data_IF_726166275657
#
_entry.id   IF_726166275657
#
_cell.length_a   1.000
_cell.length_b   1.000
_cell.length_c   1.000
_cell.angle_alpha   90.00
_cell.angle_beta   90.00
_cell.angle_gamma   90.00
#
_symmetry.space_group_name_H-M   'P 1'
#
loop_
_entity.id
_entity.type
_entity.pdbx_description
1 polymer ?
#
# COMPACT_ATOMS: atom_id res chain seq x y z
N UNK A 1 10.13 -0.51 -14.57
CA UNK A 1 10.70 0.94 -13.45
C UNK A 1 9.63 2.02 -12.77
N UNK A 2 10.27 1.78 -11.30
CA UNK A 2 9.38 2.69 -11.02
C UNK A 2 10.02 4.25 -10.24
N UNK A 3 9.23 5.21 -9.71
CA UNK A 3 9.15 6.57 -9.24
C UNK A 3 9.16 6.39 -7.99
N UNK A 4 10.06 6.34 -7.23
CA UNK A 4 9.55 6.34 -5.38
C UNK A 4 9.91 7.29 -4.98
N UNK A 5 8.84 8.20 -3.88
CA UNK A 5 8.77 9.66 -2.69
C UNK A 5 8.68 9.12 -1.38
N UNK A 6 9.49 9.71 -0.11
CA UNK A 6 8.60 9.54 0.45
C UNK A 6 8.15 10.54 0.74
N UNK A 7 7.08 10.61 1.53
CA UNK A 7 6.02 11.56 1.73
C UNK A 7 6.11 12.13 3.14
N UNK A 8 6.64 12.37 3.86
CA UNK A 8 6.71 12.90 5.28
C UNK A 8 6.78 11.80 6.23
N UNK A 9 5.58 12.07 7.27
CA UNK A 9 5.18 11.53 8.33
C UNK A 9 3.98 10.37 8.34
N UNK A 10 3.75 9.22 8.68
CA UNK A 10 2.20 8.80 9.33
C UNK A 10 1.53 9.65 10.05
N UNK A 11 2.74 10.01 11.13
CA UNK A 11 1.66 10.86 11.93
C UNK A 11 1.14 12.15 11.35
N UNK A 12 1.13 12.42 10.28
CA UNK A 12 0.29 13.91 9.60
C UNK A 12 -0.80 13.10 8.98
N UNK A 13 -1.74 13.41 9.88
CA UNK A 13 -3.17 12.67 9.63
C UNK A 13 -3.42 13.43 8.21
N UNK A 14 -3.53 14.88 8.18
CA UNK A 14 -3.78 15.48 6.84
C UNK A 14 -3.18 15.16 5.76
N UNK A 15 -1.44 14.61 5.79
CA UNK A 15 -1.12 14.32 4.54
C UNK A 15 -0.92 13.43 4.35
N UNK A 16 -1.29 12.41 5.41
CA UNK A 16 -1.86 10.70 5.04
C UNK A 16 -2.75 10.78 4.17
N UNK A 17 -3.97 11.60 4.21
CA UNK A 17 -5.17 11.15 3.63
C UNK A 17 -5.15 12.40 2.32
N UNK A 18 -4.11 13.37 2.42
CA UNK A 18 -4.26 14.28 1.15
C UNK A 18 -3.37 13.71 -0.23
N UNK A 19 -2.74 12.89 0.40
CA UNK A 19 -1.97 11.96 -1.14
C UNK A 19 -2.34 10.11 -1.47
N UNK A 20 -3.66 9.60 -0.34
CA UNK A 20 -5.03 9.10 -0.94
C UNK A 20 -5.21 9.84 -1.78
N UNK A 21 -5.75 10.96 -1.58
CA UNK A 21 -6.62 11.76 -2.66
C UNK A 21 -5.54 12.14 -4.43
N UNK A 22 -3.89 12.32 -3.68
CA UNK A 22 -3.51 12.72 -4.87
C UNK A 22 -3.27 11.45 -6.08
N UNK A 23 -2.81 10.24 -5.33
CA UNK A 23 -2.47 8.78 -5.87
C UNK A 23 -3.66 8.90 -6.78
N UNK A 24 -5.33 8.94 -6.91
CA UNK A 24 -6.48 8.77 -6.88
C UNK A 24 -6.52 9.70 -8.47
N UNK A 25 -6.31 11.25 -8.05
CA UNK A 25 -6.19 11.76 -8.95
C UNK A 25 -5.42 11.86 -10.15
N UNK A 26 -4.40 11.25 -9.70
CA UNK A 26 -2.71 11.57 -10.69
C UNK A 26 -3.05 9.80 -11.33
N UNK A 27 -3.40 9.10 -10.94
CA UNK A 27 -2.94 7.48 -11.33
C UNK A 27 -4.26 6.82 -11.42
N UNK A 28 -5.10 6.84 -10.46
CA UNK A 28 -6.35 5.50 -10.14
C UNK A 28 -7.40 6.08 -11.35
N UNK A 29 -7.51 7.26 -11.34
CA UNK A 29 -9.13 8.12 -11.76
C UNK A 29 -8.90 7.67 -13.18
N UNK A 30 -10.01 7.45 -13.85
CA UNK A 30 -10.53 7.12 -15.44
C UNK A 30 -9.82 8.66 -16.13
N UNK A 31 -9.04 8.73 -16.64
CA UNK A 31 -7.99 9.62 -17.73
C UNK A 31 -7.19 10.22 -16.41
N UNK A 32 -6.68 9.79 -15.77
CA UNK A 32 -5.94 10.45 -14.47
C UNK A 32 -5.07 11.02 -15.66
N UNK A 33 -4.11 11.87 -15.42
CA UNK A 33 -3.28 12.82 -16.07
C UNK A 33 -1.47 12.26 -16.29
N UNK A 34 -1.41 11.65 -15.44
CA UNK A 34 0.07 11.23 -14.78
C UNK A 34 0.27 9.66 -15.74
N UNK A 35 -1.06 8.61 -15.61
CA UNK A 35 -1.38 7.71 -16.19
C UNK A 35 -1.50 7.96 -17.34
N UNK A 36 -2.34 8.42 -18.02
CA UNK A 36 -2.20 8.99 -19.42
C UNK A 36 -0.98 9.36 -20.24
N UNK A 37 -0.42 10.04 -19.93
CA UNK A 37 1.03 11.09 -20.60
C UNK A 37 2.00 9.49 -20.42
N UNK A 38 2.18 8.99 -19.25
CA UNK A 38 3.19 7.46 -19.72
C UNK A 38 2.65 6.61 -20.64
N UNK A 39 1.25 6.07 -20.50
CA UNK A 39 0.34 5.46 -21.88
C UNK A 39 0.33 5.99 -23.27
N UNK A 40 0.31 7.47 -23.28
CA UNK A 40 0.41 8.27 -24.80
C UNK A 40 1.54 7.79 -24.97
N UNK A 41 3.07 7.74 -23.96
CA UNK A 41 4.25 7.81 -24.72
C UNK A 41 4.82 6.69 -24.61
N UNK A 42 4.11 5.82 -24.74
CA UNK A 42 4.32 3.93 -25.17
C UNK A 42 5.01 3.81 -23.72
N UNK A 43 5.02 4.39 -22.55
CA UNK A 43 6.04 3.54 -21.24
C UNK A 43 5.38 2.56 -20.76
N UNK A 44 6.45 1.57 -20.77
CA UNK A 44 5.64 0.34 -20.66
C UNK A 44 4.52 -0.07 -20.77
N UNK A 45 4.44 -1.48 -20.17
CA UNK A 45 2.72 -1.88 -20.96
C UNK A 45 1.43 -1.74 -19.96
N UNK A 46 1.42 -1.09 -18.73
CA UNK A 46 0.45 -1.10 -17.40
C UNK A 46 1.16 0.26 -16.76
N UNK A 47 0.29 1.61 -16.52
CA UNK A 47 1.32 2.07 -15.54
C UNK A 47 0.08 1.83 -13.78
N UNK A 48 0.95 1.80 -12.90
CA UNK A 48 0.49 1.22 -11.71
C UNK A 48 1.15 2.13 -10.78
N UNK A 49 0.40 2.34 -10.05
CA UNK A 49 0.53 3.08 -8.27
C UNK A 49 0.35 2.30 -6.99
N UNK A 50 1.20 3.18 -5.63
CA UNK A 50 0.86 2.71 -4.89
C UNK A 50 1.88 3.63 -4.22
N UNK A 51 0.77 3.99 -3.03
CA UNK A 51 0.84 5.24 -1.57
C UNK A 51 1.02 4.21 -0.82
N UNK A 52 2.13 3.57 0.18
CA UNK A 52 2.05 2.63 1.61
C UNK A 52 2.31 3.78 2.54
N UNK A 53 0.86 3.86 3.14
CA UNK A 53 1.09 5.17 4.16
C UNK A 53 1.19 4.36 5.43
N UNK A 54 1.06 2.80 5.66
CA UNK A 54 1.07 2.32 6.88
C UNK A 54 2.73 2.36 7.85
N UNK A 55 3.59 3.05 7.23
CA UNK A 55 5.10 3.24 7.64
C UNK A 55 5.24 4.42 8.55
N UNK A 56 5.94 4.49 8.88
CA UNK A 56 6.46 5.53 10.14
C UNK A 56 6.97 6.55 8.26
N UNK A 57 7.60 6.38 7.62
CA UNK A 57 8.05 7.36 6.48
C UNK A 57 7.45 6.99 5.50
N UNK A 58 5.78 7.61 4.91
CA UNK A 58 5.16 6.77 4.10
C UNK A 58 5.45 7.22 2.54
N UNK A 59 5.65 6.50 1.50
CA UNK A 59 6.26 6.85 0.06
C UNK A 59 5.26 6.92 -0.77
N UNK A 60 5.09 7.12 -2.12
CA UNK A 60 4.45 7.49 -3.42
C UNK A 60 5.43 6.77 -4.25
N UNK A 61 4.42 5.87 -4.75
CA UNK A 61 5.43 5.37 -5.94
C UNK A 61 4.54 5.73 -7.68
N UNK A 62 5.33 5.61 -8.76
CA UNK A 62 4.92 5.63 -9.73
C UNK A 62 5.33 4.40 -10.55
N UNK A 63 4.91 3.53 -11.22
CA UNK A 63 5.64 2.24 -11.74
C UNK A 63 4.98 2.14 -13.04
N UNK A 64 6.34 2.00 -13.72
CA UNK A 64 5.80 1.69 -15.57
C UNK A 64 5.73 0.04 -15.33
N UNK A 65 5.06 -0.89 -15.35
CA UNK A 65 5.59 -2.17 -15.54
C UNK A 65 5.75 -2.98 -16.84
N UNK A 66 6.42 -3.81 -17.24
CA UNK A 66 6.66 -4.17 -18.90
C UNK A 66 7.39 -2.91 -19.64
N UNK A 67 8.10 -2.13 -18.91
CA UNK A 67 9.28 -1.10 -19.41
C UNK A 67 10.49 -1.66 -19.70
N UNK A 68 10.90 -1.26 -20.58
CA UNK A 68 12.38 -1.27 -20.91
C UNK A 68 13.30 -0.54 -20.21
N UNK A 69 14.86 -0.72 -19.95
CA UNK A 69 15.49 -0.34 -19.31
C UNK A 69 16.01 1.34 -19.95
N UNK A 70 16.03 0.77 -21.16
CA UNK A 70 16.56 2.27 -22.34
C UNK A 70 15.22 3.49 -22.00
N UNK A 71 13.65 3.09 -21.76
CA UNK A 71 12.85 3.74 -21.54
C UNK A 71 12.65 4.52 -19.83
N UNK A 72 14.00 4.38 -18.85
CA UNK A 72 14.39 4.91 -17.48
C UNK A 72 14.10 6.67 -18.11
N UNK A 73 14.87 6.91 -18.73
CA UNK A 73 15.39 8.53 -18.71
C UNK A 73 13.97 9.18 -19.64
N UNK A 74 13.55 8.46 -20.58
CA UNK A 74 11.74 8.96 -20.92
C UNK A 74 10.58 8.87 -19.96
N UNK A 75 10.61 8.05 -19.01
CA UNK A 75 10.01 7.68 -17.92
C UNK A 75 9.97 8.79 -17.03
N UNK A 76 11.14 8.94 -16.53
CA UNK A 76 11.74 10.26 -15.63
C UNK A 76 11.20 11.63 -15.98
N UNK A 77 11.95 11.91 -17.47
CA UNK A 77 11.03 12.92 -18.28
C UNK A 77 9.80 13.44 -18.30
N UNK A 78 8.79 12.13 -18.83
CA UNK A 78 7.36 12.09 -18.68
C UNK A 78 6.97 12.47 -17.22
N UNK A 79 7.20 11.86 -16.35
CA UNK A 79 6.71 12.03 -14.71
C UNK A 79 7.11 13.41 -14.42
N UNK A 80 7.94 13.80 -14.58
CA UNK A 80 8.39 15.53 -14.17
C UNK A 80 7.77 16.43 -15.32
N UNK A 81 7.67 16.52 -16.16
CA UNK A 81 6.92 17.24 -17.23
C UNK A 81 5.42 17.32 -16.40
N UNK A 82 4.81 16.38 -16.51
CA UNK A 82 3.16 16.31 -16.15
C UNK A 82 3.15 16.48 -14.91
N UNK A 83 3.92 16.35 -13.96
CA UNK A 83 3.82 17.17 -12.66
C UNK A 83 4.31 18.54 -12.88
N UNK A 84 5.08 18.88 -13.36
CA UNK A 84 5.33 20.32 -13.42
C UNK A 84 3.94 21.30 -14.33
N UNK A 85 3.84 20.41 -15.26
CA UNK A 85 2.11 21.22 -16.02
C UNK A 85 1.06 21.19 -14.76
N UNK A 86 1.18 19.79 -13.96
CA UNK A 86 -0.34 20.29 -12.90
C UNK A 86 0.02 21.33 -12.03
N UNK A 87 1.33 21.27 -11.32
CA UNK A 87 1.90 22.48 -10.77
C UNK A 87 1.53 23.93 -11.37
N UNK A 88 1.98 24.10 -12.42
CA UNK A 88 1.66 25.66 -13.26
C UNK A 88 -0.02 25.92 -13.35
N UNK A 89 -0.69 24.44 -14.15
CA UNK A 89 -1.88 25.16 -14.76
C UNK A 89 -2.89 24.59 -13.58
N UNK A 90 -2.69 24.11 -12.61
CA UNK A 90 -3.29 23.79 -11.85
C UNK A 90 -3.98 21.88 -11.92
N UNK A 91 -4.35 21.22 -10.85
CA UNK A 91 -5.56 19.92 -11.09
C UNK A 91 -7.04 20.46 -11.43
N UNK A 92 -7.73 19.24 -12.35
CA UNK A 92 -8.69 19.47 -12.32
C UNK A 92 -9.34 19.10 -11.40
N UNK A 93 -10.33 20.31 -10.54
CA UNK A 93 -11.28 20.24 -9.51
C UNK A 93 -12.40 19.43 -9.44
N UNK A 94 -12.51 19.02 -10.86
CA UNK A 94 -13.47 17.95 -10.48
C UNK A 94 -13.07 16.43 -10.32
N UNK A 95 -11.66 16.14 -10.71
CA UNK A 95 -10.58 15.08 -10.22
C UNK A 95 -10.47 15.14 -8.85
N UNK A 96 -10.14 16.27 -8.52
CA UNK A 96 -9.82 16.40 -7.08
C UNK A 96 -11.01 15.92 -6.17
N UNK A 97 -12.11 16.39 -6.58
CA UNK A 97 -13.51 16.46 -6.14
C UNK A 97 -13.90 14.94 -5.82
N UNK A 98 -13.57 14.25 -6.97
CA UNK A 98 -14.24 13.29 -7.55
C UNK A 98 -13.08 11.54 -6.33
N UNK A 99 -11.91 12.09 -6.02
CA UNK A 99 -11.08 11.48 -5.02
C UNK A 99 -11.12 11.73 -3.62
N UNK A 100 -11.24 13.13 -3.27
CA UNK A 100 -11.82 13.42 -2.31
C UNK A 100 -13.33 12.76 -1.32
N UNK A 101 -14.36 12.81 -2.50
CA UNK A 101 -15.69 12.10 -2.30
C UNK A 101 -15.76 10.51 -1.92
N UNK A 102 -14.65 10.00 -2.95
CA UNK A 102 -14.35 8.91 -2.95
C UNK A 102 -13.96 8.01 -1.70
N UNK A 103 -13.31 9.03 -1.12
CA UNK A 103 -12.22 8.56 0.45
C UNK A 103 -13.38 8.73 1.08
N UNK A 104 -13.39 9.71 1.43
CA UNK A 104 -14.85 10.60 2.26
C UNK A 104 -15.73 9.10 2.84
N UNK A 105 -16.28 8.90 1.34
CA UNK A 105 -17.49 8.12 1.35
C UNK A 105 -16.93 6.79 1.94
N UNK A 106 -15.73 6.05 1.57
CA UNK A 106 -15.21 4.81 1.96
C UNK A 106 -14.96 4.91 3.73
N UNK A 107 -14.67 6.26 4.15
CA UNK A 107 -14.31 6.40 5.30
C UNK A 107 -15.73 6.34 6.18
N UNK A 108 -16.79 6.84 5.86
CA UNK A 108 -17.99 7.21 6.71
C UNK A 108 -18.72 5.69 6.75
N UNK A 109 -18.82 4.47 5.53
CA UNK A 109 -19.15 3.41 5.28
C UNK A 109 -18.73 2.65 5.71
N UNK A 110 -17.19 2.77 6.36
CA UNK A 110 -16.78 1.37 6.70
C UNK A 110 -16.55 0.47 5.86
N UNK A 111 -16.22 0.78 4.38
CA UNK A 111 -16.22 0.13 2.93
C UNK A 111 -14.89 -0.96 2.97
N UNK A 112 -14.38 -1.78 4.16
CA UNK A 112 -13.68 -2.72 3.61
C UNK A 112 -13.31 -4.10 2.82
N UNK A 113 -14.59 -3.99 1.73
CA UNK A 113 -15.16 -5.18 1.56
C UNK A 113 -15.72 -6.38 1.79
N UNK A 114 -15.02 -7.94 2.03
CA UNK A 114 -14.85 -8.69 2.65
C UNK A 114 -14.36 -8.98 3.99
N UNK A 115 -13.24 -7.63 4.46
CA UNK A 115 -12.68 -7.80 5.82
C UNK A 115 -13.31 -7.58 6.73
N UNK A 116 -13.67 -8.02 7.67
CA UNK A 116 -14.15 -7.52 9.03
C UNK A 116 -13.16 -6.43 9.37
N UNK A 117 -14.94 -5.36 9.85
CA UNK A 117 -14.46 -4.05 9.93
C UNK A 117 -13.93 -4.08 11.56
N UNK A 118 -14.20 -4.36 12.33
CA UNK A 118 -13.24 -4.55 13.63
C UNK A 118 -12.01 -4.66 13.00
N UNK A 119 -11.67 -5.93 12.43
CA UNK A 119 -10.10 -5.82 12.24
C UNK A 119 -9.30 -4.88 11.33
N UNK A 120 -10.26 -4.03 10.32
CA UNK A 120 -9.33 -3.33 9.31
C UNK A 120 -9.37 -2.04 10.27
N UNK A 121 -10.26 -1.31 11.09
CA UNK A 121 -10.06 -0.59 12.00
C UNK A 121 -9.04 -0.89 12.98
N UNK A 122 -8.74 -1.88 13.80
CA UNK A 122 -7.31 -2.71 14.41
C UNK A 122 -6.23 -2.59 13.68
N UNK A 123 -6.09 -2.71 12.20
CA UNK A 123 -4.86 -2.56 11.32
C UNK A 123 -4.56 -1.33 10.81
N UNK A 124 -6.22 0.05 10.66
CA UNK A 124 -5.54 1.21 10.84
C UNK A 124 -4.99 1.55 11.74
N UNK A 125 -5.47 1.72 13.12
CA UNK A 125 -4.52 1.94 14.23
C UNK A 125 -3.33 1.89 14.25
N UNK A 126 -2.82 1.01 13.69
CA UNK A 126 -0.91 0.54 13.77
C UNK A 126 -0.52 1.37 13.39
N UNK A 127 -1.00 2.32 11.77
CA UNK A 127 -0.08 3.24 10.54
C UNK A 127 0.08 4.54 11.76
N UNK A 128 -0.82 4.46 12.98
CA UNK A 128 0.22 5.56 13.90
C UNK A 128 0.67 5.24 15.69
N UNK A 129 -0.20 3.86 15.77
CA UNK A 129 0.15 3.95 16.95
C UNK A 129 1.57 3.20 17.31
N UNK A 130 2.12 2.73 16.28
CA UNK A 130 3.38 1.89 16.22
C UNK A 130 4.45 2.88 16.55
N UNK A 131 4.50 4.17 16.28
CA UNK A 131 5.29 5.31 15.95
C UNK A 131 4.94 6.76 16.73
N UNK A 132 3.92 6.09 17.45
CA UNK A 132 3.43 7.48 19.15
C UNK A 132 2.39 6.22 19.61
N UNK A 133 2.90 6.14 20.55
CA UNK A 133 1.83 5.11 21.97
C UNK A 133 0.48 6.43 22.24
N UNK A 134 0.68 7.22 22.08
CA UNK A 134 -0.37 8.59 22.44
C UNK A 134 -1.49 8.64 21.36
N UNK A 135 -0.93 7.78 20.42
CA UNK A 135 -2.18 8.90 19.14
C UNK A 135 -2.39 7.14 18.14
N UNK A 136 -3.19 6.39 19.17
CA UNK A 136 -3.87 5.15 18.39
C UNK A 136 -4.83 5.18 17.74
N UNK A 137 -5.38 6.34 17.71
CA UNK A 137 -6.82 6.48 17.08
C UNK A 137 -6.63 7.73 16.15
N UNK A 138 -5.24 8.13 15.68
CA UNK A 138 -5.06 9.39 14.57
C UNK A 138 -6.01 9.26 13.66
N UNK A 139 -5.47 8.09 13.11
CA UNK A 139 -6.23 7.57 11.31
C UNK A 139 -7.78 7.21 11.41
N UNK A 140 -8.46 6.97 12.48
CA UNK A 140 -9.40 6.33 12.77
C UNK A 140 -10.73 8.23 13.05
N UNK A 141 -10.15 8.98 13.03
CA UNK A 141 -10.32 10.30 13.17
C UNK A 141 -10.65 11.02 11.96
N UNK A 142 -10.35 10.67 10.58
CA UNK A 142 -10.15 11.30 9.70
C UNK A 142 -10.94 12.18 9.19
N UNK A 143 -12.38 12.18 9.53
CA UNK A 143 -13.42 13.33 9.17
C UNK A 143 -13.53 14.72 8.59
N UNK A 144 -12.58 14.72 9.89
CA UNK A 144 -12.05 16.23 10.15
C UNK A 144 -11.08 16.68 9.53
N UNK A 145 -10.17 16.04 8.72
CA UNK A 145 -9.54 16.04 8.15
C UNK A 145 -9.84 16.19 6.61
N UNK A 146 -10.73 15.32 5.77
CA UNK A 146 -11.85 15.85 4.50
C UNK A 146 -12.52 16.97 4.54
N UNK A 147 -12.91 17.66 5.47
CA UNK A 147 -13.41 18.84 5.20
C UNK A 147 -12.32 19.94 5.32
N UNK A 148 -10.94 19.65 6.07
CA UNK A 148 -10.21 20.86 5.81
C UNK A 148 -9.81 20.75 4.57
N UNK A 149 -9.42 19.97 3.68
CA UNK A 149 -9.06 19.16 2.30
C UNK A 149 -9.85 19.80 1.45
N UNK A 150 -11.01 19.42 1.96
CA UNK A 150 -11.97 19.85 0.94
C UNK A 150 -12.15 21.79 0.27
N UNK A 151 -11.95 22.99 1.66
CA UNK A 151 -11.21 23.86 1.72
C UNK A 151 -10.00 24.71 1.06
N UNK A 152 -9.10 23.11 1.36
CA UNK A 152 -7.54 23.63 0.65
C UNK A 152 -7.55 23.13 -1.20
N UNK A 153 -8.75 22.90 -1.57
CA UNK A 153 -8.85 22.58 -3.08
C UNK A 153 -8.53 24.25 -3.82
N UNK A 154 -9.11 25.32 -3.35
CA UNK A 154 -9.40 26.27 -3.37
C UNK A 154 -7.93 26.82 -3.38
N UNK A 155 -6.86 26.62 -2.86
CA UNK A 155 -5.89 27.16 -1.84
C UNK A 155 -4.49 26.41 -2.96
N UNK A 156 -4.37 25.77 -3.75
CA UNK A 156 -3.35 25.22 -4.51
C UNK A 156 -2.92 24.43 -3.43
N UNK A 157 -3.32 23.75 -2.93
CA UNK A 157 -2.46 23.16 -1.50
C UNK A 157 -1.71 21.79 -1.94
N UNK A 158 -2.99 21.01 -3.03
CA UNK A 158 -2.44 19.73 -3.63
C UNK A 158 -1.39 20.06 -5.15
N UNK A 159 -1.20 21.24 -5.58
CA UNK A 159 0.20 21.39 -6.29
C UNK A 159 1.12 21.80 -5.67
N UNK A 160 1.09 22.28 -4.39
CA UNK A 160 1.95 22.47 -3.30
C UNK A 160 2.24 21.38 -2.95
N UNK A 161 1.92 20.12 -3.00
CA UNK A 161 2.61 18.91 -2.20
C UNK A 161 3.33 18.05 -3.34
N UNK A 162 2.69 18.15 -4.51
CA UNK A 162 3.29 17.92 -6.12
C UNK A 162 4.45 18.40 -5.87
N UNK A 163 4.19 19.94 -5.74
CA UNK A 163 6.11 20.64 -5.90
C UNK A 163 6.94 19.88 -4.75
N UNK A 164 6.67 19.97 -3.48
CA UNK A 164 7.34 19.75 -2.36
C UNK A 164 8.00 18.70 -2.46
N UNK A 165 6.71 17.26 -2.64
CA UNK A 165 7.08 16.10 -2.42
C UNK A 165 7.34 14.97 -3.63
N UNK A 166 7.11 15.82 -5.00
CA UNK A 166 7.26 14.82 -5.63
C UNK A 166 7.99 15.37 -6.87
N UNK A 167 8.46 16.91 -6.80
CA UNK A 167 9.05 17.47 -7.64
C UNK A 167 10.88 17.55 -6.84
N UNK A 168 10.55 18.66 -5.70
CA UNK A 168 11.37 18.97 -5.38
C UNK A 168 12.28 18.19 -4.06
N UNK A 169 11.97 16.47 -4.09
CA UNK A 169 12.12 15.99 -3.05
C UNK A 169 13.58 15.18 -2.82
N UNK A 170 14.28 15.72 -2.06
CA UNK A 170 15.68 14.90 -2.47
C UNK A 170 15.60 13.65 -2.05
N UNK A 171 14.62 12.83 -0.99
CA UNK A 171 14.18 11.87 -0.56
C UNK A 171 13.10 10.69 -1.75
N UNK A 172 13.84 10.47 -2.97
CA UNK A 172 13.34 9.72 -3.68
C UNK A 172 13.95 9.06 -4.73
N UNK A 173 13.73 7.67 -4.99
CA UNK A 173 14.75 6.96 -5.62
C UNK A 173 13.52 6.09 -6.87
N UNK A 174 14.90 5.73 -7.64
CA UNK A 174 14.52 5.44 -9.24
C UNK A 174 14.89 3.86 -8.58
N UNK A 175 13.59 2.92 -8.98
CA UNK A 175 14.82 1.43 -9.17
C UNK A 175 13.59 0.41 -10.43
N UNK A 176 14.57 -0.21 -10.78
CA UNK A 176 14.37 -1.20 -11.87
C UNK A 176 14.73 -2.01 -11.69
N UNK A 177 13.31 -2.84 -11.35
CA UNK A 177 13.48 -4.49 -11.63
C UNK A 177 13.68 -4.97 -12.97
N UNK A 178 15.04 -5.99 -13.15
CA UNK A 178 14.81 -6.65 -14.44
C UNK A 178 14.58 -7.84 -14.07
N UNK A 179 13.91 -8.47 -15.27
CA UNK A 179 13.43 -10.15 -15.22
C UNK A 179 15.11 -10.74 -15.27
N UNK A 180 15.26 -11.83 -14.42
CA UNK A 180 15.81 -12.89 -14.76
C UNK A 180 15.57 -13.90 -15.16
N UNK A 181 15.43 -14.49 -16.73
CA UNK A 181 14.65 -15.85 -17.13
C UNK A 181 15.89 -16.93 -16.49
N UNK A 182 15.35 -17.96 -15.71
CA UNK A 182 15.76 -19.25 -14.77
C UNK A 182 15.78 -18.56 -13.42
N UNK A 183 15.96 -17.78 -13.05
CA UNK A 183 16.38 -17.32 -11.80
C UNK A 183 15.99 -18.22 -10.68
N UNK A 184 14.69 -18.19 -10.84
CA UNK A 184 14.10 -19.63 -9.80
C UNK A 184 14.46 -20.57 -9.93
N UNK A 185 14.89 -20.96 -10.77
CA UNK A 185 15.55 -22.63 -11.50
C UNK A 185 16.48 -22.15 -10.06
N UNK A 186 17.58 -21.53 -10.78
CA UNK A 186 18.77 -21.78 -10.14
C UNK A 186 18.62 -21.46 -8.30
N UNK A 187 17.65 -20.49 -7.73
CA UNK A 187 17.48 -20.19 -6.63
C UNK A 187 17.17 -21.50 -6.19
N UNK A 188 16.23 -22.48 -6.27
CA UNK A 188 15.17 -23.51 -5.98
C UNK A 188 16.53 -24.59 -5.94
N UNK A 189 17.70 -25.05 -7.20
CA UNK A 189 18.87 -25.38 -7.03
C UNK A 189 19.99 -25.45 -5.88
N UNK A 190 19.78 -24.01 -5.41
CA UNK A 190 20.83 -23.55 -4.66
C UNK A 190 19.88 -24.23 -3.52
N UNK A 191 19.07 -23.64 -3.12
CA UNK A 191 18.11 -24.26 -1.85
C UNK A 191 17.95 -25.44 -1.99
N UNK A 192 18.29 -26.71 -2.49
CA UNK A 192 18.20 -28.13 -2.21
C UNK A 192 19.14 -28.67 -2.05
N UNK A 193 20.32 -27.74 -2.69
CA UNK A 193 21.83 -27.97 -2.43
C UNK A 193 22.18 -27.82 -0.64
N UNK A 194 22.02 -26.86 -0.58
CA UNK A 194 21.90 -26.24 0.71
C UNK A 194 21.15 -27.14 1.80
N UNK A 195 19.82 -27.40 1.38
CA UNK A 195 18.90 -28.50 2.29
C UNK A 195 19.66 -29.86 2.21
N UNK A 196 20.35 -30.29 1.52
CA UNK A 196 21.48 -31.34 1.23
C UNK A 196 22.63 -31.57 2.08
N UNK A 197 23.32 -30.61 1.58
CA UNK A 197 24.27 -30.39 2.90
C UNK A 197 24.14 -30.38 4.49
N UNK A 198 22.74 -29.56 4.38
CA UNK A 198 22.03 -29.27 6.13
C UNK A 198 22.51 -31.36 7.11
N UNK A 199 21.04 -31.37 5.62
CA UNK A 199 20.45 -33.35 5.87
C UNK A 199 22.56 -33.75 6.20
N UNK A 200 23.31 -33.84 5.18
CA UNK A 200 23.99 -34.76 5.33
C UNK A 200 24.60 -34.42 6.40
N UNK A 201 24.89 -33.32 7.31
CA UNK A 201 25.56 -32.84 8.68
C UNK A 201 24.84 -33.48 9.84
N UNK A 202 23.55 -34.11 9.42
CA UNK A 202 22.89 -34.32 10.96
C UNK A 202 23.45 -35.46 11.00
N UNK A 203 23.21 -36.11 12.74
CA UNK A 203 23.59 -37.64 13.37
C UNK A 203 21.86 -37.87 13.28
N UNK A 204 21.53 -39.35 13.06
CA UNK A 204 20.78 -40.16 13.03
C UNK A 204 19.56 -39.35 14.13
N UNK A 205 19.79 -39.15 15.33
CA UNK A 205 19.04 -38.65 16.43
C UNK A 205 18.23 -37.19 16.07
N UNK A 206 19.58 -36.33 15.62
CA UNK A 206 18.96 -35.03 14.64
C UNK A 206 17.77 -35.28 13.71
N UNK A 207 17.94 -36.14 13.03
CA UNK A 207 17.13 -36.45 11.93
C UNK A 207 16.18 -36.64 12.44
N UNK A 208 15.71 -37.21 13.89
CA UNK A 208 14.88 -38.58 13.60
C UNK A 208 13.74 -37.47 14.59
N UNK A 209 14.82 -36.40 15.49
CA UNK A 209 13.74 -35.22 16.10
C UNK A 209 13.44 -34.34 15.44
N UNK A 210 13.79 -33.88 13.96
CA UNK A 210 13.35 -32.77 12.52
C UNK A 210 12.12 -33.42 12.74
N UNK A 211 12.17 -35.08 12.29
CA UNK A 211 11.00 -35.17 11.42
C UNK A 211 9.67 -35.74 12.78
N UNK A 212 10.13 -36.07 13.85
CA UNK A 212 9.22 -36.25 14.90
C UNK A 212 8.12 -34.86 15.19
N UNK A 213 9.34 -33.32 15.75
CA UNK A 213 8.78 -31.77 15.25
C UNK A 213 7.64 -31.76 14.22
N UNK A 214 8.36 -32.16 13.05
CA UNK A 214 7.81 -31.96 11.56
C UNK A 214 6.59 -32.79 11.75
N UNK A 215 6.07 -34.03 11.80
CA UNK A 215 5.10 -34.43 12.12
C UNK A 215 3.96 -34.17 13.86
N UNK A 216 4.46 -33.60 14.49
CA UNK A 216 3.59 -32.94 15.98
C UNK A 216 3.36 -31.71 15.50
N UNK A 217 3.93 -30.59 14.13
CA UNK A 217 3.39 -29.31 14.05
C UNK A 217 2.54 -29.52 13.33
N UNK A 218 2.75 -30.52 11.81
CA UNK A 218 1.00 -31.10 10.74
C UNK A 218 0.33 -31.83 11.41
N UNK A 219 0.36 -32.22 12.93
CA UNK A 219 -0.47 -33.11 13.71
C UNK A 219 -1.68 -31.94 14.12
N UNK A 220 -0.77 -30.40 14.83
CA UNK A 220 -1.11 -29.89 15.60
C UNK A 220 -2.00 -28.86 14.79
N UNK A 221 -1.27 -28.60 13.02
CA UNK A 221 -1.76 -27.48 11.98
C UNK A 221 -3.48 -27.85 11.90
N UNK A 222 -3.55 -29.53 11.35
CA UNK A 222 -4.69 -30.39 11.30
C UNK A 222 -5.54 -30.61 12.21
N UNK A 223 -5.09 -30.39 13.65
CA UNK A 223 -6.01 -30.88 14.47
C UNK A 223 -7.03 -29.87 14.62
N UNK A 224 -8.64 -29.89 14.62
CA UNK A 224 -9.77 -29.00 14.69
C UNK A 224 -9.56 -28.99 15.92
N UNK A 225 -9.95 -27.16 16.00
CA UNK A 225 -10.31 -27.00 17.76
C UNK A 225 -11.44 -26.83 18.44
N UNK A 226 -11.59 -27.36 19.64
CA UNK A 226 -12.11 -27.89 20.41
C UNK A 226 -14.01 -27.44 20.68
N UNK A 227 -14.63 -27.99 20.73
CA UNK A 227 -16.08 -27.14 20.60
C UNK A 227 -16.20 -26.17 21.74
N UNK A 228 -15.24 -26.62 22.64
CA UNK A 228 -15.30 -25.39 23.89
C UNK A 228 -14.20 -24.14 23.80
N UNK A 229 -13.50 -24.11 22.54
CA UNK A 229 -12.14 -23.28 22.30
C UNK A 229 -13.47 -22.04 21.15
N UNK A 230 -14.15 -23.28 20.85
CA UNK A 230 -14.69 -22.63 19.66
C UNK A 230 -15.86 -21.83 20.49
N UNK A 231 -16.76 -22.03 21.52
CA UNK A 231 -17.44 -21.34 22.02
C UNK A 231 -17.15 -19.53 22.68
N UNK A 232 -15.24 -19.87 22.47
CA UNK A 232 -15.07 -18.63 23.36
C UNK A 232 -15.06 -17.31 22.46
N UNK A 233 -14.88 -18.01 20.94
CA UNK A 233 -15.70 -16.93 19.81
C UNK A 233 -16.79 -16.10 20.10
N UNK A 234 -16.85 -15.13 19.98
CA UNK A 234 -18.23 -13.85 20.04
C UNK A 234 -18.44 -14.47 18.95
N UNK A 235 -19.74 -15.33 18.97
CA UNK A 235 -20.92 -15.00 18.09
C UNK A 235 -22.12 -14.08 17.99
N UNK A 236 -22.08 -13.57 16.74
CA UNK A 236 -23.50 -12.67 16.91
C UNK A 236 -24.82 -13.46 16.86
N UNK A 237 -25.23 -13.26 17.83
CA UNK A 237 -26.89 -13.88 18.18
C UNK A 237 -28.01 -12.74 17.02
N UNK A 238 -29.00 -13.48 17.07
CA UNK A 238 -30.21 -12.50 16.81
C UNK A 238 -30.55 -11.31 17.44
N UNK A 239 -30.39 -11.59 18.92
CA UNK A 239 -30.66 -10.47 19.82
C UNK A 239 -29.65 -9.04 19.50
N UNK A 240 -28.43 -9.10 19.26
CA UNK A 240 -27.58 -8.22 18.35
C UNK A 240 -27.63 -7.24 17.23
N UNK A 241 -28.77 -7.62 16.96
CA UNK A 241 -29.41 -7.33 15.36
C UNK A 241 -30.02 -5.91 15.86
N UNK A 242 -29.80 -4.51 15.80
CA UNK A 242 -30.47 -3.68 15.94
C UNK A 242 -32.03 -3.65 15.15
N UNK A 243 -33.40 -3.47 15.81
CA UNK A 243 -34.49 -3.91 15.25
C UNK A 243 -34.70 -2.16 14.39
N UNK A 244 -33.97 -1.36 14.44
CA UNK A 244 -34.04 0.01 13.86
C UNK A 244 -32.72 0.92 13.06
N UNK A 245 -33.00 0.90 11.65
CA UNK A 245 -32.04 1.07 10.86
C UNK A 245 -31.72 2.30 10.73
#
# INVERSE_FOLDING_TARGET
>A
LSYNAVVGTSLDAKLYLAFQILEYALLSAPGAPLKQALLDAGIGKDILSSYENGIAQPYFSVIAKGADVEQKEAFLEVVRKTLAKIVKEGFDRKALQAGLNFYEFRYREADFGNYPRGLMYGLQMFDSWLYDEEQPFLHLMALQNFAKLRKEMDNRYFEGLVQTYLLDNPHAAVLILNPVPGLEALEQERVEKMLLEYKAGLTKEELQDVLRRTRELKAYQDEPSSPEELAKIPMLKREDIKKEA
#
